data_IF_369199918040
#
_entry.id   IF_369199918040
#
_cell.length_a   1.000
_cell.length_b   1.000
_cell.length_c   1.000
_cell.angle_alpha   90.00
_cell.angle_beta   90.00
_cell.angle_gamma   90.00
#
_symmetry.space_group_name_H-M   'P 1'
#
loop_
_entity.id
_entity.type
_entity.pdbx_description
1 polymer ?
#
# COMPACT_ATOMS: atom_id res chain seq x y z
N UNK A 1 -3.52 -20.39 -23.06
CA UNK A 1 -2.99 -19.07 -23.67
C UNK A 1 -1.50 -19.17 -22.88
N UNK A 2 -0.76 -18.86 -23.22
CA UNK A 2 0.75 -18.36 -22.30
C UNK A 2 1.32 -17.58 -23.27
N UNK A 3 1.96 -16.61 -22.02
CA UNK A 3 2.46 -15.32 -22.57
C UNK A 3 3.38 -14.81 -21.48
N UNK A 4 4.77 -14.12 -21.76
CA UNK A 4 5.93 -13.49 -21.53
C UNK A 4 5.77 -11.95 -21.78
N UNK A 5 4.76 -11.02 -21.11
CA UNK A 5 5.16 -9.58 -21.71
C UNK A 5 6.32 -8.84 -21.09
N UNK A 6 6.85 -7.87 -21.51
CA UNK A 6 7.62 -7.25 -21.43
C UNK A 6 7.32 -6.68 -19.79
N UNK A 7 8.57 -6.62 -18.99
CA UNK A 7 7.75 -6.34 -17.27
C UNK A 7 7.87 -4.71 -17.36
N UNK A 8 7.11 -4.08 -16.40
CA UNK A 8 7.33 -2.68 -16.60
C UNK A 8 7.22 -1.73 -17.28
N UNK A 9 6.40 -2.12 -18.71
CA UNK A 9 6.42 -0.78 -19.77
C UNK A 9 6.13 0.10 -19.21
N UNK A 10 5.88 1.14 -19.74
CA UNK A 10 5.43 2.10 -19.71
C UNK A 10 4.18 2.29 -20.79
N UNK A 11 3.00 2.55 -20.54
CA UNK A 11 1.75 2.74 -21.87
C UNK A 11 1.81 3.71 -22.33
N UNK A 12 2.57 4.86 -22.23
CA UNK A 12 2.12 5.73 -22.35
C UNK A 12 2.02 6.48 -24.09
N UNK A 13 2.65 5.34 -25.22
CA UNK A 13 2.38 6.03 -26.43
C UNK A 13 0.87 5.39 -26.94
N UNK A 14 0.35 3.91 -26.14
CA UNK A 14 -1.09 4.12 -26.36
C UNK A 14 -1.98 4.09 -25.53
N UNK A 15 -1.70 5.83 -24.74
CA UNK A 15 -3.09 5.88 -23.33
C UNK A 15 -3.85 6.24 -23.20
N UNK A 16 -4.14 7.21 -25.03
CA UNK A 16 -5.31 7.77 -25.25
C UNK A 16 -6.18 6.37 -26.02
N UNK A 17 -5.68 5.34 -26.45
CA UNK A 17 -6.86 4.57 -27.20
C UNK A 17 -7.22 3.63 -26.10
N UNK A 18 -6.68 3.28 -24.61
CA UNK A 18 -6.68 2.60 -23.62
C UNK A 18 -7.69 3.03 -22.82
N UNK A 19 -7.42 4.85 -22.77
CA UNK A 19 -8.14 5.38 -21.75
C UNK A 19 -9.55 5.28 -22.40
N UNK A 20 -9.59 5.68 -23.65
CA UNK A 20 -10.83 5.78 -24.78
C UNK A 20 -11.78 4.81 -24.27
N UNK A 21 -11.15 2.94 -24.67
CA UNK A 21 -11.54 2.33 -24.81
C UNK A 21 -12.29 1.94 -23.15
N UNK A 22 -11.52 1.99 -22.22
CA UNK A 22 -11.82 1.87 -20.83
C UNK A 22 -13.31 3.00 -20.43
N UNK A 23 -13.45 4.19 -20.44
CA UNK A 23 -14.30 5.20 -20.58
C UNK A 23 -15.60 4.84 -21.63
N UNK A 24 -15.10 4.23 -22.77
CA UNK A 24 -16.68 4.01 -23.88
C UNK A 24 -17.02 3.03 -23.76
N UNK A 25 -16.72 1.84 -23.60
CA UNK A 25 -16.79 0.64 -23.54
C UNK A 25 -16.32 -0.26 -22.04
N UNK A 26 -16.03 0.52 -20.71
CA UNK A 26 -15.83 -0.20 -19.74
C UNK A 26 -15.77 -1.58 -20.05
N UNK A 27 -16.96 -2.96 -19.34
CA UNK A 27 -16.92 -4.02 -19.48
C UNK A 27 -16.71 -4.82 -20.82
N UNK A 28 -17.66 -3.85 -21.97
CA UNK A 28 -17.55 -4.29 -23.20
C UNK A 28 -16.17 -4.02 -23.69
N UNK A 29 -15.39 -3.84 -23.00
CA UNK A 29 -13.83 -3.55 -23.96
C UNK A 29 -12.82 -4.33 -22.81
N UNK A 30 -11.65 -4.00 -23.57
CA UNK A 30 -10.33 -5.10 -22.85
C UNK A 30 -10.21 -4.62 -21.38
N UNK A 31 -10.48 -3.09 -20.77
CA UNK A 31 -9.94 -2.57 -19.80
C UNK A 31 -10.96 -1.72 -18.57
N UNK A 32 -12.41 -2.32 -19.04
CA UNK A 32 -13.55 -2.43 -18.25
C UNK A 32 -12.83 -2.17 -16.64
N UNK A 33 -12.38 -3.52 -16.08
CA UNK A 33 -11.95 -3.26 -14.63
C UNK A 33 -11.11 -2.33 -13.89
N UNK A 34 -10.31 -1.29 -14.75
CA UNK A 34 -9.90 -0.32 -14.37
C UNK A 34 -8.07 0.25 -15.33
N UNK A 35 -7.64 0.76 -14.66
CA UNK A 35 -6.03 1.68 -15.68
C UNK A 35 -4.85 1.32 -14.50
N UNK A 36 -4.31 0.56 -14.72
CA UNK A 36 -3.07 1.04 -14.04
C UNK A 36 -2.26 2.45 -14.17
N UNK A 37 -1.53 2.33 -13.01
CA UNK A 37 -0.36 3.63 -13.81
C UNK A 37 0.15 4.06 -15.10
N UNK A 38 0.45 4.79 -15.85
CA UNK A 38 0.73 4.99 -17.24
C UNK A 38 2.41 4.19 -17.08
N UNK A 39 3.53 4.23 -16.39
CA UNK A 39 4.60 3.86 -16.15
C UNK A 39 4.74 2.35 -15.55
N UNK A 40 3.23 1.55 -16.00
CA UNK A 40 3.42 -0.03 -15.28
C UNK A 40 1.71 -0.61 -16.33
N UNK A 41 2.13 -1.07 -17.82
CA UNK A 41 1.49 -1.77 -18.40
C UNK A 41 1.70 -3.00 -17.92
N UNK A 42 1.99 -3.49 -16.94
CA UNK A 42 1.73 -5.33 -17.22
C UNK A 42 0.46 -5.84 -16.52
N UNK A 43 -0.24 -5.55 -16.16
CA UNK A 43 -2.08 -5.62 -15.99
C UNK A 43 -2.56 -5.47 -17.04
N UNK A 44 -2.51 -4.19 -17.93
CA UNK A 44 -2.88 -4.64 -19.18
C UNK A 44 -3.12 -5.72 -20.19
N UNK A 45 -1.63 -6.27 -20.19
CA UNK A 45 -1.28 -7.52 -20.70
C UNK A 45 -2.47 -8.72 -20.28
N UNK A 46 -2.15 -9.09 -18.94
CA UNK A 46 -3.45 -10.06 -18.25
C UNK A 46 -5.11 -9.50 -18.61
N UNK A 47 -5.50 -8.10 -18.63
CA UNK A 47 -6.67 -8.02 -18.94
C UNK A 47 -7.01 -8.50 -20.76
N UNK A 48 -5.81 -7.93 -21.20
CA UNK A 48 -5.91 -8.38 -22.99
C UNK A 48 -6.16 -9.86 -22.82
N UNK A 49 -5.33 -10.56 -22.30
CA UNK A 49 -5.45 -12.49 -22.15
C UNK A 49 -6.62 -12.77 -21.68
N UNK A 50 -7.66 -12.09 -20.51
CA UNK A 50 -8.39 -12.33 -19.70
C UNK A 50 -9.74 -12.04 -21.06
N UNK A 51 -10.15 -10.68 -21.81
CA UNK A 51 -10.60 -10.56 -22.81
C UNK A 51 -10.86 -11.42 -23.67
N UNK A 52 -9.52 -12.39 -24.22
CA UNK A 52 -9.76 -13.81 -24.80
C UNK A 52 -10.25 -14.83 -24.83
N UNK A 53 -10.37 -15.27 -23.59
CA UNK A 53 -11.01 -16.76 -22.93
C UNK A 53 -12.09 -17.02 -23.63
N UNK A 54 -12.00 -17.86 -23.98
CA UNK A 54 -13.14 -18.55 -24.76
C UNK A 54 -14.56 -18.77 -23.10
N UNK A 55 -16.10 -18.37 -23.58
CA UNK A 55 -16.93 -18.84 -22.84
C UNK A 55 -16.93 -20.31 -21.72
N UNK A 56 -16.99 -20.22 -20.89
CA UNK A 56 -17.58 -21.34 -19.79
C UNK A 56 -18.31 -22.37 -21.07
N UNK A 57 -19.50 -22.72 -21.40
CA UNK A 57 -20.23 -23.09 -22.42
C UNK A 57 -19.26 -23.55 -23.25
N UNK A 58 -18.11 -23.05 -23.99
CA UNK A 58 -17.65 -23.22 -25.21
C UNK A 58 -16.22 -24.36 -24.72
N UNK A 59 -16.29 -24.79 -23.02
CA UNK A 59 -15.17 -25.25 -22.37
C UNK A 59 -14.34 -24.66 -21.80
N UNK A 60 -14.18 -23.19 -21.78
CA UNK A 60 -13.38 -22.00 -21.22
C UNK A 60 -12.00 -21.95 -21.48
N UNK A 61 -11.01 -21.15 -20.58
CA UNK A 61 -10.01 -20.74 -21.10
C UNK A 61 -8.82 -21.30 -19.52
N UNK A 62 -7.48 -21.46 -20.03
CA UNK A 62 -6.53 -21.07 -18.92
C UNK A 62 -5.64 -20.23 -19.39
N UNK A 63 -4.78 -19.64 -19.00
CA UNK A 63 -3.79 -18.26 -19.12
C UNK A 63 -2.93 -18.77 -18.26
N UNK A 64 -1.63 -18.86 -19.12
CA UNK A 64 0.04 -19.11 -17.89
C UNK A 64 0.15 -17.49 -17.85
N UNK A 65 0.68 -16.60 -17.45
CA UNK A 65 1.13 -15.60 -17.92
C UNK A 65 2.63 -14.83 -17.08
N UNK A 66 3.82 -15.12 -17.38
CA UNK A 66 4.85 -14.44 -16.52
C UNK A 66 4.69 -12.73 -15.96
N UNK A 67 5.10 -12.59 -15.43
CA UNK A 67 5.01 -11.07 -14.41
C UNK A 67 6.06 -10.63 -13.55
N UNK A 68 6.02 -9.67 -13.22
CA UNK A 68 7.07 -9.10 -12.23
C UNK A 68 6.20 -9.29 -10.52
N UNK A 69 6.84 -8.70 -9.49
CA UNK A 69 6.23 -8.68 -8.53
C UNK A 69 5.06 -7.22 -8.42
N UNK A 70 5.38 -6.33 -9.42
CA UNK A 70 4.27 -5.09 -8.89
C UNK A 70 2.80 -5.37 -9.09
N UNK A 71 2.54 -6.16 -9.99
CA UNK A 71 1.08 -6.66 -10.27
C UNK A 71 0.52 -7.37 -9.25
N UNK A 72 1.08 -7.49 -8.28
CA UNK A 72 0.60 -8.40 -6.70
C UNK A 72 0.38 -7.20 -6.04
N UNK A 73 0.88 -5.91 -5.48
CA UNK A 73 0.58 -5.31 -4.50
C UNK A 73 0.54 -4.04 -4.61
N UNK A 74 0.60 -3.48 -6.07
CA UNK A 74 0.81 -1.96 -6.35
C UNK A 74 -0.74 -1.45 -6.43
N UNK A 75 -0.67 -0.13 -6.45
CA UNK A 75 -1.87 0.85 -6.29
C UNK A 75 -2.89 0.09 -4.97
N UNK A 76 -3.44 1.53 -4.54
CA UNK A 76 -4.36 1.40 -2.98
C UNK A 76 -5.70 0.72 -3.39
N UNK A 77 -6.24 0.47 -2.10
CA UNK A 77 -7.94 0.80 -1.86
C UNK A 77 -8.68 1.46 -3.46
N UNK A 78 -9.19 1.58 -4.59
CA UNK A 78 -9.79 2.02 -5.55
C UNK A 78 -8.74 2.77 -6.39
N UNK A 79 -7.58 2.32 -6.67
CA UNK A 79 -6.70 2.56 -7.70
C UNK A 79 -6.67 1.67 -8.92
N UNK A 80 -6.66 1.83 -9.63
CA UNK A 80 -7.04 0.84 -11.37
C UNK A 80 -6.29 -0.35 -10.58
N UNK A 81 -5.02 -0.41 -9.98
CA UNK A 81 -4.18 -1.64 -10.49
C UNK A 81 -5.31 -2.03 -9.24
N UNK A 82 -5.74 -1.71 -8.04
CA UNK A 82 -6.61 -2.47 -7.16
C UNK A 82 -7.98 -3.53 -7.63
N UNK A 83 -8.33 -2.52 -8.84
CA UNK A 83 -10.00 -2.99 -8.88
C UNK A 83 -9.77 -3.77 -10.14
N UNK A 84 -8.08 -3.89 -10.49
CA UNK A 84 -8.03 -4.71 -11.57
C UNK A 84 -7.89 -6.33 -10.56
N UNK A 85 -7.21 -6.37 -9.64
CA UNK A 85 -7.09 -7.05 -8.92
C UNK A 85 -8.60 -7.98 -8.16
N UNK A 86 -9.31 -6.95 -7.44
CA UNK A 86 -10.46 -7.06 -7.32
C UNK A 86 -11.35 -7.80 -8.51
N UNK A 87 -11.76 -7.63 -9.03
CA UNK A 87 -12.13 -8.11 -10.55
C UNK A 87 -11.66 -9.74 -10.92
N UNK A 88 -10.02 -9.70 -10.94
CA UNK A 88 -9.54 -11.20 -11.10
C UNK A 88 -10.15 -11.98 -9.98
N UNK A 89 -10.09 -11.34 -8.69
CA UNK A 89 -10.19 -12.34 -7.36
C UNK A 89 -11.65 -12.63 -7.53
N UNK A 90 -12.57 -11.90 -7.67
CA UNK A 90 -14.24 -11.58 -6.94
C UNK A 90 -15.30 -12.42 -8.26
N UNK A 91 -14.22 -12.64 -9.91
CA UNK A 91 -14.90 -13.78 -10.41
C UNK A 91 -14.13 -14.90 -10.34
N UNK A 92 -13.23 -15.22 -9.61
CA UNK A 92 -12.85 -16.44 -9.56
C UNK A 92 -12.00 -16.79 -10.96
N UNK A 93 -11.11 -15.99 -11.36
CA UNK A 93 -10.27 -16.57 -12.11
C UNK A 93 -9.35 -16.50 -12.00
N UNK A 94 -7.99 -16.35 -10.79
CA UNK A 94 -6.90 -16.36 -10.28
C UNK A 94 -7.21 -17.70 -10.04
N UNK A 95 -6.50 -18.78 -10.86
CA UNK A 95 -6.20 -19.96 -10.07
C UNK A 95 -5.21 -20.29 -9.36
N UNK A 96 -3.77 -19.51 -9.43
CA UNK A 96 -2.60 -19.98 -8.49
C UNK A 96 -1.36 -19.04 -9.08
N UNK A 97 -0.73 -18.59 -8.12
CA UNK A 97 0.45 -17.96 -8.41
C UNK A 97 1.81 -18.72 -8.20
N UNK A 98 3.03 -18.85 -8.73
CA UNK A 98 4.23 -19.70 -8.64
C UNK A 98 5.38 -18.34 -8.78
N UNK A 99 5.72 -18.35 -7.45
CA UNK A 99 6.90 -17.48 -7.25
C UNK A 99 8.25 -18.29 -7.78
N UNK A 100 8.90 -17.83 -8.80
CA UNK A 100 10.05 -18.48 -9.62
C UNK A 100 11.41 -18.40 -9.15
N UNK A 101 12.31 -18.95 -8.98
CA UNK A 101 13.80 -18.32 -9.11
C UNK A 101 13.81 -17.23 -9.41
N UNK A 102 15.08 -16.35 -8.78
CA UNK A 102 15.68 -15.06 -8.91
C UNK A 102 16.57 -15.94 -9.98
N UNK A 103 16.97 -14.58 -10.70
CA UNK A 103 18.24 -14.68 -11.95
C UNK A 103 17.98 -16.15 -13.23
N UNK A 104 16.46 -16.01 -13.18
CA UNK A 104 16.17 -17.01 -14.40
C UNK A 104 15.97 -16.45 -15.91
N UNK A 105 16.37 -15.11 -15.63
CA UNK A 105 15.88 -14.18 -16.84
C UNK A 105 17.72 -13.71 -17.32
N UNK A 106 17.40 -13.48 -18.74
CA UNK A 106 19.19 -12.93 -19.38
C UNK A 106 19.10 -11.70 -18.89
N UNK A 107 18.45 -10.91 -18.74
CA UNK A 107 18.11 -8.67 -19.17
C UNK A 107 17.76 -8.76 -17.75
N UNK A 108 17.13 -9.61 -16.58
CA UNK A 108 17.22 -9.08 -15.25
C UNK A 108 17.29 -10.62 -13.96
N UNK A 109 17.40 -10.23 -13.04
CA UNK A 109 17.69 -11.17 -12.10
C UNK A 109 16.28 -10.71 -10.79
N UNK A 110 15.35 -10.17 -11.22
CA UNK A 110 14.42 -9.97 -10.14
C UNK A 110 13.63 -11.12 -10.09
N UNK A 111 12.78 -11.08 -9.23
CA UNK A 111 11.54 -11.95 -8.63
C UNK A 111 10.85 -12.12 -9.78
N UNK A 112 10.10 -13.12 -10.16
CA UNK A 112 9.27 -13.43 -11.50
C UNK A 112 8.41 -14.44 -10.89
N UNK A 113 7.09 -14.24 -11.61
CA UNK A 113 5.82 -14.92 -10.82
C UNK A 113 4.80 -15.65 -11.84
N UNK A 114 4.81 -16.33 -12.13
CA UNK A 114 3.61 -17.20 -13.18
C UNK A 114 2.21 -17.16 -12.46
N UNK A 115 1.38 -16.22 -13.15
CA UNK A 115 -0.09 -16.06 -12.74
C UNK A 115 -0.73 -17.17 -13.84
N UNK A 116 -1.51 -18.09 -13.08
CA UNK A 116 -2.62 -19.12 -13.71
C UNK A 116 -3.92 -18.87 -13.55
N UNK A 117 -4.27 -18.40 -14.48
CA UNK A 117 -5.73 -18.18 -14.40
C UNK A 117 -6.96 -19.24 -15.14
N UNK A 118 -7.86 -19.35 -14.89
CA UNK A 118 -9.14 -20.32 -15.48
C UNK A 118 -10.64 -19.78 -15.22
N UNK A 119 -11.20 -19.44 -16.17
CA UNK A 119 -12.56 -19.33 -16.36
C UNK A 119 -13.83 -20.57 -16.07
N UNK A 120 -12.50 -21.52 -15.77
CA UNK A 120 -13.44 -23.00 -15.86
C UNK A 120 -12.62 -23.97 -14.85
N UNK A 121 -12.50 -23.13 -13.47
CA UNK A 121 -12.07 -24.02 -11.92
C UNK A 121 -12.72 -25.14 -12.02
N UNK A 122 -12.19 -26.47 -11.47
CA UNK A 122 -12.70 -27.80 -11.14
C UNK A 122 -13.52 -26.81 -9.78
N UNK A 123 -13.94 -27.80 -9.13
CA UNK A 123 -15.30 -27.34 -8.24
C UNK A 123 -13.83 -27.44 -6.41
N UNK A 124 -12.89 -28.26 -6.43
CA UNK A 124 -12.06 -27.98 -5.30
C UNK A 124 -11.17 -26.42 -5.46
N UNK A 125 -11.03 -25.99 -6.46
CA UNK A 125 -10.19 -24.56 -7.38
C UNK A 125 -11.23 -23.79 -7.15
N UNK A 126 -12.67 -23.83 -6.61
CA UNK A 126 -13.13 -22.43 -6.76
C UNK A 126 -13.60 -21.36 -5.69
N UNK A 127 -13.62 -20.34 -5.84
CA UNK A 127 -13.29 -19.69 -4.65
C UNK A 127 -12.07 -19.49 -3.93
N UNK A 128 -10.64 -20.52 -4.32
CA UNK A 128 -9.56 -20.95 -4.03
C UNK A 128 -8.86 -20.08 -5.08
N UNK A 129 -7.64 -19.56 -4.59
CA UNK A 129 -5.88 -19.25 -5.01
C UNK A 129 -4.86 -20.37 -4.42
N UNK A 130 -4.29 -21.10 -5.11
CA UNK A 130 -3.25 -21.57 -5.03
C UNK A 130 -1.75 -20.95 -4.54
N UNK A 131 -1.08 -20.34 -3.50
CA UNK A 131 0.04 -20.13 -3.82
C UNK A 131 1.46 -20.89 -3.83
N UNK A 132 2.34 -20.76 -4.69
CA UNK A 132 3.51 -21.94 -4.79
C UNK A 132 4.89 -21.44 -4.76
N UNK A 133 5.49 -21.37 -3.60
CA UNK A 133 6.99 -20.50 -3.35
C UNK A 133 7.83 -21.68 -4.01
N UNK A 134 7.91 -21.27 -5.41
CA UNK A 134 9.19 -22.50 -5.98
C UNK A 134 10.68 -21.87 -5.98
N UNK A 135 10.57 -20.34 -5.55
CA UNK A 135 11.75 -19.30 -5.71
C UNK A 135 13.30 -20.20 -4.82
N UNK A 136 13.22 -21.26 -4.45
CA UNK A 136 14.43 -21.83 -3.64
C UNK A 136 14.29 -23.24 -4.88
N UNK A 137 13.78 -23.66 -5.43
CA UNK A 137 13.22 -24.61 -6.53
C UNK A 137 14.45 -24.80 -7.53
N UNK A 138 15.38 -23.47 -7.54
CA UNK A 138 16.43 -23.13 -8.83
C UNK A 138 17.78 -23.84 -8.72
N UNK A 139 18.46 -24.09 -9.65
CA UNK A 139 20.08 -24.62 -9.24
C UNK A 139 21.06 -23.64 -10.12
N UNK A 140 22.04 -23.49 -9.64
CA UNK A 140 23.33 -22.85 -10.70
C UNK A 140 23.46 -23.48 -11.43
N UNK A 141 23.46 -22.44 -12.80
CA UNK A 141 23.96 -22.63 -13.85
C UNK A 141 25.50 -22.79 -13.71
N UNK A 142 25.91 -23.61 -14.94
CA UNK A 142 27.17 -23.54 -15.06
C UNK A 142 27.86 -22.47 -15.42
N UNK A 143 27.48 -21.92 -16.33
CA UNK A 143 27.90 -20.30 -17.24
C UNK A 143 26.77 -19.37 -17.14
N UNK A 144 26.96 -18.46 -16.23
CA UNK A 144 25.52 -17.42 -16.24
C UNK A 144 25.65 -17.02 -17.51
N UNK A 145 24.43 -16.16 -18.21
CA UNK A 145 24.06 -15.79 -19.42
C UNK A 145 23.26 -14.24 -18.83
N UNK A 146 24.31 -13.16 -18.64
CA UNK A 146 24.23 -12.26 -18.33
C UNK A 146 23.26 -12.16 -16.98
N UNK A 147 22.24 -11.47 -16.74
CA UNK A 147 21.60 -11.62 -15.46
C UNK A 147 21.04 -12.99 -14.97
N UNK A 148 21.11 -14.04 -16.05
CA UNK A 148 20.60 -15.39 -15.53
C UNK A 148 21.62 -16.28 -15.07
N UNK A 149 21.39 -16.84 -13.63
CA UNK A 149 22.21 -17.32 -13.38
C UNK A 149 21.61 -18.61 -12.73
N UNK A 150 20.30 -19.24 -12.43
CA UNK A 150 19.53 -20.46 -12.38
C UNK A 150 18.47 -20.36 -13.32
N UNK A 151 18.53 -21.69 -13.17
CA UNK A 151 17.60 -22.87 -14.05
C UNK A 151 16.81 -23.67 -13.19
N UNK A 152 15.79 -24.09 -13.77
CA UNK A 152 14.99 -25.33 -13.31
C UNK A 152 15.16 -26.41 -14.31
N UNK A 153 15.64 -27.57 -13.72
CA UNK A 153 15.91 -28.86 -14.37
C UNK A 153 14.39 -29.19 -14.59
N UNK A 154 14.51 -30.40 -14.88
CA UNK A 154 12.98 -31.03 -15.42
C UNK A 154 12.33 -31.61 -14.02
N UNK A 155 13.28 -32.13 -13.37
CA UNK A 155 12.76 -32.85 -11.74
C UNK A 155 12.04 -31.37 -10.98
N UNK A 156 13.02 -30.29 -10.96
CA UNK A 156 11.87 -29.57 -10.70
C UNK A 156 11.00 -28.86 -11.21
N UNK A 157 10.79 -28.95 -12.24
CA UNK A 157 9.57 -28.45 -13.08
C UNK A 157 8.34 -29.67 -13.13
N UNK A 158 8.73 -30.95 -12.87
CA UNK A 158 7.94 -31.66 -12.35
C UNK A 158 7.03 -31.52 -10.62
N UNK A 159 8.36 -31.27 -10.14
CA UNK A 159 7.82 -30.79 -8.66
C UNK A 159 6.90 -29.86 -8.78
N UNK A 160 7.06 -28.81 -9.29
CA UNK A 160 6.28 -27.39 -9.25
C UNK A 160 4.86 -27.92 -10.06
N UNK A 161 4.65 -28.81 -11.07
CA UNK A 161 3.63 -29.33 -11.85
C UNK A 161 2.62 -30.63 -10.29
N UNK A 162 3.43 -30.91 -10.33
CA UNK A 162 2.51 -31.58 -9.11
C UNK A 162 2.29 -31.22 -7.91
N UNK A 163 2.81 -29.95 -7.41
CA UNK A 163 2.43 -29.53 -6.20
C UNK A 163 1.12 -28.22 -7.12
N UNK A 164 1.07 -27.95 -7.95
CA UNK A 164 0.36 -27.53 -8.70
C UNK A 164 -1.45 -28.18 -8.65
N UNK A 165 -1.10 -29.27 -9.22
CA UNK A 165 -1.96 -30.39 -9.78
C UNK A 165 -2.58 -30.76 -8.47
N UNK A 166 -1.64 -31.32 -7.56
CA UNK A 166 -2.23 -32.29 -6.04
C UNK A 166 -2.95 -31.07 -5.38
N UNK A 167 -2.80 -30.06 -5.25
CA UNK A 167 -3.62 -28.07 -4.42
C UNK A 167 -3.76 -28.62 -3.16
N UNK A 168 -2.91 -29.60 -2.79
CA UNK A 168 -2.59 -29.23 -0.59
C UNK A 168 -2.07 -28.86 -0.35
N UNK A 169 -2.26 -28.11 0.44
CA UNK A 169 -1.23 -27.38 1.69
C UNK A 169 -0.23 -28.20 2.17
N UNK A 170 1.21 -26.67 2.30
CA UNK A 170 2.63 -27.56 2.84
C UNK A 170 3.45 -26.46 3.05
N UNK A 171 4.42 -26.06 3.43
CA UNK A 171 5.59 -24.86 3.59
C UNK A 171 5.38 -24.13 1.95
N UNK A 172 5.72 -25.15 0.92
CA UNK A 172 5.94 -24.54 -0.71
C UNK A 172 4.51 -23.88 -0.83
N UNK A 173 3.24 -24.54 -0.86
CA UNK A 173 1.84 -24.18 -1.11
C UNK A 173 0.87 -24.32 -0.08
N UNK A 174 0.61 -22.93 -0.42
CA UNK A 174 -0.45 -22.47 0.54
C UNK A 174 -2.27 -22.38 0.01
N UNK A 175 -2.82 -22.22 -0.06
CA UNK A 175 -4.22 -22.25 -0.24
C UNK A 175 -4.92 -21.62 0.24
N UNK A 176 -5.53 -20.59 -0.24
CA UNK A 176 -6.67 -19.12 0.51
C UNK A 176 -7.80 -19.23 -0.52
N UNK A 177 -8.56 -18.44 0.62
CA UNK A 177 -10.42 -17.86 -0.83
C UNK A 177 -9.50 -17.09 -1.22
N UNK A 178 -10.23 -16.71 -2.30
CA UNK A 178 -10.20 -15.20 -2.80
C UNK A 178 -10.24 -14.37 -1.52
N UNK A 179 -11.27 -14.31 -1.23
CA UNK A 179 -11.09 -12.75 -0.07
C UNK A 179 -10.25 -12.54 0.80
N UNK A 180 -9.15 -13.54 1.01
CA UNK A 180 -7.98 -13.48 1.98
C UNK A 180 -7.50 -12.40 1.38
N UNK A 181 -7.11 -12.05 0.02
CA UNK A 181 -6.40 -11.36 -0.57
C UNK A 181 -7.55 -10.00 -0.09
N UNK A 182 -8.39 -9.60 0.01
CA UNK A 182 -9.14 -8.46 -0.06
C UNK A 182 -9.17 -7.73 1.52
N UNK A 183 -8.75 -6.49 1.26
CA UNK A 183 -8.90 -5.91 2.44
C UNK A 183 -10.21 -4.20 2.77
N UNK A 184 -10.49 -3.74 3.22
CA UNK A 184 -11.32 -2.36 3.41
C UNK A 184 -10.41 -1.03 4.30
N UNK A 185 -10.24 -0.43 3.12
CA UNK A 185 -9.68 0.64 3.85
C UNK A 185 -10.20 2.09 4.34
N UNK A 186 -10.80 2.25 5.61
CA UNK A 186 -10.84 3.29 6.08
C UNK A 186 -10.28 4.41 6.43
N UNK A 187 -10.50 5.51 6.30
CA UNK A 187 -10.10 6.83 7.24
C UNK A 187 -10.24 7.09 8.44
N UNK A 188 -9.27 7.09 9.12
CA UNK A 188 -8.97 6.92 10.53
C UNK A 188 -8.96 8.45 10.57
N UNK A 189 -10.12 9.16 10.95
CA UNK A 189 -9.67 11.08 11.84
C UNK A 189 -9.40 11.12 13.37
N UNK A 190 -8.40 12.12 13.25
CA UNK A 190 -8.41 12.68 15.04
C UNK A 190 -8.78 14.04 15.03
N UNK A 191 -9.32 14.05 16.39
CA UNK A 191 -10.00 15.34 16.67
C UNK A 191 -8.39 16.44 16.31
N UNK A 192 -9.12 17.81 15.96
CA UNK A 192 -7.81 19.18 15.59
C UNK A 192 -8.03 19.43 17.21
N UNK A 193 -6.57 19.78 17.71
CA UNK A 193 -6.52 20.50 18.96
C UNK A 193 -5.49 21.17 19.00
N UNK A 194 -5.16 22.41 19.22
CA UNK A 194 -4.71 23.34 18.71
C UNK A 194 -3.99 24.41 19.87
N UNK A 195 -2.67 24.68 20.02
CA UNK A 195 -1.92 25.55 21.42
C UNK A 195 -1.49 26.38 19.88
N UNK A 196 -2.02 27.80 20.54
CA UNK A 196 -1.88 28.65 19.94
C UNK A 196 -0.16 29.86 20.70
N UNK A 197 0.60 30.16 19.60
CA UNK A 197 1.98 30.87 20.26
C UNK A 197 2.21 31.99 19.66
N UNK A 198 1.11 33.00 20.13
CA UNK A 198 1.61 34.76 19.96
C UNK A 198 2.68 35.29 19.23
N UNK A 199 3.58 35.05 20.56
CA UNK A 199 4.77 35.32 20.76
C UNK A 199 5.99 34.59 19.79
N UNK A 200 6.34 33.77 19.50
CA UNK A 200 7.17 32.67 18.65
C UNK A 200 7.31 33.65 17.48
N UNK A 201 8.42 33.92 18.45
CA UNK A 201 9.24 34.87 16.53
C UNK A 201 9.25 34.15 15.28
N UNK A 202 9.68 32.94 14.95
CA UNK A 202 10.09 31.69 14.22
C UNK A 202 8.77 31.83 13.50
N UNK A 203 7.80 31.67 13.98
CA UNK A 203 5.99 31.45 13.63
C UNK A 203 5.24 32.47 13.33
N UNK A 204 5.81 33.77 13.57
CA UNK A 204 5.28 34.90 13.29
C UNK A 204 6.01 34.93 11.93
N UNK A 205 7.77 35.11 11.65
CA UNK A 205 8.01 35.21 10.73
C UNK A 205 7.78 34.67 9.61
N UNK A 206 7.52 33.27 9.59
CA UNK A 206 7.14 32.05 8.77
C UNK A 206 5.79 32.90 7.76
N UNK A 207 5.06 33.49 8.64
CA UNK A 207 3.54 33.76 8.65
C UNK A 207 3.97 35.24 7.49
N UNK A 208 4.67 35.51 7.74
CA UNK A 208 4.94 37.22 7.22
C UNK A 208 5.12 36.73 5.87
N UNK A 209 6.03 35.56 5.56
CA UNK A 209 6.92 35.24 4.32
C UNK A 209 5.93 34.02 3.76
N UNK A 210 4.85 34.12 4.11
CA UNK A 210 3.64 33.48 3.42
C UNK A 210 3.45 34.18 2.16
N UNK A 211 3.42 33.61 0.99
CA UNK A 211 2.97 34.06 -0.20
C UNK A 211 1.12 34.78 -0.10
N UNK A 212 0.08 34.05 0.89
CA UNK A 212 -1.28 34.23 1.03
C UNK A 212 -1.38 35.64 1.68
N UNK A 213 -0.55 35.64 2.68
CA UNK A 213 0.14 36.68 3.93
C UNK A 213 0.31 38.06 3.14
N UNK A 214 1.48 37.84 2.17
CA UNK A 214 2.12 39.12 1.53
C UNK A 214 1.05 40.10 0.90
N UNK A 215 -0.19 38.88 0.17
CA UNK A 215 -1.09 39.81 -0.62
C UNK A 215 -2.49 40.29 0.05
N UNK A 216 -1.70 40.30 1.56
CA UNK A 216 -3.25 41.15 1.97
C UNK A 216 -2.90 42.39 1.72
N UNK A 217 -3.68 43.19 2.83
CA UNK A 217 -3.99 45.09 2.48
C UNK A 217 -3.19 44.85 3.57
N UNK A 218 -2.61 46.00 3.63
CA UNK A 218 -1.01 46.05 4.31
C UNK A 218 -1.63 46.68 5.65
N UNK A 219 -2.93 47.34 5.80
CA UNK A 219 -3.15 47.64 6.80
C UNK A 219 -3.63 46.50 8.31
N UNK A 220 -4.71 45.71 6.81
CA UNK A 220 -5.08 44.63 7.82
C UNK A 220 -3.80 43.52 8.22
N UNK A 221 -2.56 43.74 7.47
CA UNK A 221 -1.21 42.70 7.60
C UNK A 221 -0.64 43.35 9.24
N UNK A 222 -0.69 44.82 9.08
CA UNK A 222 -0.21 45.89 10.80
C UNK A 222 -1.63 45.22 11.51
N UNK A 223 -2.60 45.19 11.84
CA UNK A 223 -3.71 45.00 12.61
C UNK A 223 -3.41 43.17 13.04
N UNK A 224 -3.00 42.75 12.06
CA UNK A 224 -2.95 40.92 12.71
C UNK A 224 -1.73 41.24 13.34
N UNK A 225 -0.64 41.27 12.82
CA UNK A 225 0.85 41.50 13.82
C UNK A 225 0.85 42.30 15.11
N UNK A 226 -0.15 43.31 15.14
CA UNK A 226 0.12 44.35 16.20
C UNK A 226 -1.32 43.31 17.38
N UNK A 227 -2.15 43.10 16.75
CA UNK A 227 -2.94 42.36 17.77
C UNK A 227 -2.34 41.05 18.41
N UNK A 228 -1.56 40.65 17.45
CA UNK A 228 -0.68 39.24 17.92
C UNK A 228 0.03 39.25 18.85
N UNK A 229 0.77 40.73 19.08
CA UNK A 229 1.82 41.23 19.93
C UNK A 229 0.98 41.96 21.17
N UNK A 230 -0.22 42.03 20.84
CA UNK A 230 -0.72 42.49 22.47
C UNK A 230 -1.37 41.07 23.00
N UNK A 231 -1.44 40.09 22.14
CA UNK A 231 -1.77 39.16 23.41
C UNK A 231 -0.83 38.80 24.64
N UNK A 232 -1.33 38.26 25.54
CA UNK A 232 -0.35 38.30 27.28
C UNK A 232 0.17 37.05 27.38
N UNK A 233 -0.54 36.91 26.70
CA UNK A 233 -0.47 34.65 26.89
C UNK A 233 0.32 33.80 26.27
N UNK A 234 1.84 33.38 26.64
CA UNK A 234 2.85 32.71 25.36
C UNK A 234 2.07 31.47 25.05
N UNK A 235 1.31 30.93 25.57
CA UNK A 235 0.25 30.11 24.82
C UNK A 235 -1.10 29.59 25.03
N UNK A 236 -1.94 30.09 24.44
CA UNK A 236 -3.21 29.42 24.04
C UNK A 236 -3.99 27.83 23.78
N UNK A 237 -4.67 27.36 24.31
CA UNK A 237 -5.00 26.03 24.45
C UNK A 237 -6.11 26.04 23.67
N UNK A 238 -7.16 27.41 23.48
CA UNK A 238 -8.38 27.28 22.86
C UNK A 238 -8.54 28.09 21.80
N UNK A 239 -9.12 27.84 20.62
CA UNK A 239 -9.32 28.26 19.27
C UNK A 239 -10.28 29.68 19.93
N UNK A 240 -11.59 29.26 20.70
CA UNK A 240 -12.36 30.20 20.41
C UNK A 240 -11.69 31.29 21.31
N UNK A 241 -10.80 31.16 22.21
CA UNK A 241 -10.43 32.15 23.39
C UNK A 241 -9.66 33.14 22.55
N UNK A 242 -8.61 32.32 21.55
CA UNK A 242 -7.12 32.94 20.76
C UNK A 242 -8.18 33.77 20.21
N UNK A 243 -9.02 33.32 18.37
CA UNK A 243 -9.89 34.15 18.36
C UNK A 243 -10.53 35.07 18.72
N UNK A 244 -10.99 35.41 19.95
CA UNK A 244 -11.76 36.63 20.83
C UNK A 244 -10.67 37.43 20.94
N UNK A 245 -9.52 36.75 21.38
CA UNK A 245 -8.41 38.09 22.20
C UNK A 245 -7.64 38.56 20.50
N UNK A 246 -7.89 38.05 19.10
CA UNK A 246 -7.14 38.30 18.26
C UNK A 246 -7.51 39.46 17.69
N UNK A 247 -8.90 39.99 17.97
CA UNK A 247 -9.95 40.70 17.83
C UNK A 247 -9.98 41.45 16.44
N UNK A 248 -9.27 40.80 15.19
CA UNK A 248 -9.37 41.12 14.41
C UNK A 248 -10.27 40.69 13.29
N UNK A 249 -11.06 41.17 12.39
CA UNK A 249 -11.75 41.33 11.39
C UNK A 249 -11.65 40.29 10.11
N UNK A 250 -11.33 38.70 10.27
CA UNK A 250 -10.94 38.15 9.53
C UNK A 250 -11.90 37.13 8.57
N UNK A 251 -11.71 37.08 7.31
CA UNK A 251 -12.39 35.67 6.69
C UNK A 251 -11.74 34.14 7.57
N UNK A 252 -12.72 33.43 6.88
CA UNK A 252 -12.41 32.04 7.36
C UNK A 252 -10.93 31.44 6.87
N UNK A 253 -10.65 31.90 5.39
CA UNK A 253 -8.97 31.73 4.80
C UNK A 253 -7.74 32.60 5.50
N UNK A 254 -8.23 33.34 5.75
CA UNK A 254 -7.20 34.22 6.73
C UNK A 254 -6.91 33.98 7.89
N UNK A 255 -8.16 33.39 8.79
CA UNK A 255 -8.04 32.99 10.46
C UNK A 255 -7.59 31.59 10.06
N UNK A 256 -7.54 30.83 9.32
CA UNK A 256 -6.65 29.22 8.74
C UNK A 256 -5.30 29.57 8.31
N UNK A 257 -4.73 30.69 7.64
CA UNK A 257 -3.41 31.32 7.51
C UNK A 257 -2.97 31.00 8.50
N UNK A 258 -3.24 32.17 9.66
CA UNK A 258 -2.69 32.20 11.02
C UNK A 258 -2.80 31.60 11.45
N UNK A 259 -3.83 30.53 11.90
CA UNK A 259 -3.95 29.10 12.42
C UNK A 259 -2.47 28.34 12.04
N UNK A 260 -2.16 27.87 10.63
CA UNK A 260 -1.44 27.35 10.09
C UNK A 260 -0.03 27.78 10.61
N UNK A 261 0.65 28.87 10.87
CA UNK A 261 1.40 28.88 11.34
C UNK A 261 2.05 29.23 12.74
N UNK A 262 1.16 29.96 13.46
CA UNK A 262 1.09 30.54 14.99
C UNK A 262 0.60 29.12 15.75
N UNK A 263 -0.38 28.08 15.02
CA UNK A 263 -0.75 26.94 16.35
C UNK A 263 0.12 25.83 15.83
N UNK A 264 -0.01 24.64 16.87
CA UNK A 264 0.43 23.61 16.28
C UNK A 264 0.30 22.57 17.23
N UNK A 265 -0.59 21.18 16.68
CA UNK A 265 -1.17 20.40 17.37
C UNK A 265 -0.66 19.78 19.40
N UNK A 266 -1.74 19.97 19.70
CA UNK A 266 -1.49 19.58 21.26
C UNK A 266 -2.72 18.98 21.85
N UNK A 267 -2.38 17.35 22.29
CA UNK A 267 -3.32 16.39 22.90
C UNK A 267 -3.95 16.99 23.99
N UNK A 268 -3.32 18.26 24.58
CA UNK A 268 -4.17 18.53 25.72
C UNK A 268 -5.06 19.85 25.57
N UNK A 269 -4.58 20.44 24.12
CA UNK A 269 -5.85 21.69 24.14
C UNK A 269 -7.33 20.98 23.84
N UNK A 270 -7.84 22.21 24.16
CA UNK A 270 -9.32 22.27 23.73
C UNK A 270 -10.30 21.53 22.20
N UNK A 271 -10.88 20.76 22.14
CA UNK A 271 -10.92 19.85 21.17
C UNK A 271 -11.96 21.28 20.36
N UNK A 272 -11.28 21.46 19.12
CA UNK A 272 -12.09 22.32 17.82
C UNK A 272 -13.17 22.08 17.23
N UNK A 273 -14.65 22.64 17.65
CA UNK A 273 -15.58 22.06 16.55
C UNK A 273 -16.36 23.27 15.84
N UNK A 274 -17.11 22.10 14.93
CA UNK A 274 -17.17 23.20 13.75
C UNK A 274 -18.60 23.77 14.32
N UNK A 275 -19.16 24.68 13.66
CA UNK A 275 -20.40 25.61 13.49
C UNK A 275 -21.60 24.48 14.30
N UNK A 276 -21.63 23.67 14.02
CA UNK A 276 -23.04 22.62 14.36
C UNK A 276 -21.98 21.78 15.80
N UNK A 277 -21.18 21.98 15.84
CA UNK A 277 -20.39 21.86 17.15
C UNK A 277 -20.13 19.87 17.15
N UNK A 278 -19.89 19.56 16.04
CA UNK A 278 -19.00 18.24 15.18
C UNK A 278 -17.46 18.58 15.26
N UNK A 279 -16.37 17.77 16.26
CA UNK A 279 -15.32 17.44 16.27
C UNK A 279 -14.80 17.85 14.17
N UNK A 280 -13.87 18.74 14.70
CA UNK A 280 -13.13 19.04 13.17
C UNK A 280 -11.84 17.86 13.27
N UNK A 281 -11.73 17.44 12.05
CA UNK A 281 -10.59 16.42 11.53
C UNK A 281 -9.26 17.42 11.98
N UNK A 282 -8.32 16.63 12.38
CA UNK A 282 -6.83 17.34 11.73
C UNK A 282 -6.23 16.77 10.32
N UNK A 283 -6.03 17.29 9.34
CA UNK A 283 -5.36 16.70 8.36
C UNK A 283 -4.42 16.13 8.50
N UNK A 284 -3.52 16.72 9.40
CA UNK A 284 -2.31 16.21 9.67
C UNK A 284 -1.99 15.02 10.50
N UNK A 285 -3.17 14.51 10.91
CA UNK A 285 -2.93 13.04 11.97
C UNK A 285 -4.17 12.42 11.31
N UNK A 286 -4.37 12.42 10.10
CA UNK A 286 -5.24 11.13 9.27
C UNK A 286 -4.56 10.24 9.49
N UNK A 287 -5.03 9.31 9.32
CA UNK A 287 -4.23 7.74 9.02
C UNK A 287 -5.21 6.69 8.00
N UNK A 288 -4.86 5.71 7.61
CA UNK A 288 -5.83 5.02 6.75
C UNK A 288 -5.76 3.35 7.52
N UNK A 289 -6.35 2.48 8.06
CA UNK A 289 -6.54 1.48 8.19
C UNK A 289 -6.69 0.11 7.23
N UNK A 290 -6.03 -0.29 6.93
CA UNK A 290 -6.31 -1.40 5.66
C UNK A 290 -6.90 -3.22 6.93
N UNK A 291 -8.91 -3.28 6.62
CA UNK A 291 -9.24 -4.41 7.68
C UNK A 291 -9.60 -5.25 6.69
N UNK A 292 -8.82 -6.10 7.20
CA UNK A 292 -9.50 -8.07 6.54
C UNK A 292 -11.22 -8.16 6.17
N UNK A 293 -11.21 -8.35 4.52
CA UNK A 293 -12.49 -8.62 4.80
C UNK A 293 -13.56 -9.41 5.57
N UNK A 294 -12.96 -10.49 5.90
CA UNK A 294 -13.21 -11.54 6.96
C UNK A 294 -13.57 -11.08 8.44
N UNK A 295 -13.22 -9.63 8.84
CA UNK A 295 -13.30 -9.34 9.65
C UNK A 295 -14.11 -7.47 10.04
N UNK A 296 -14.86 -7.32 11.07
CA UNK A 296 -15.85 -6.14 10.92
C UNK A 296 -14.93 -5.29 11.02
N UNK A 297 -15.29 -3.83 10.70
CA UNK A 297 -14.74 -2.74 10.95
C UNK A 297 -14.41 -1.68 12.09
N UNK A 298 -15.83 -2.34 13.06
CA UNK A 298 -15.86 -2.17 14.58
C UNK A 298 -15.06 -2.66 15.40
N UNK A 299 -15.44 -4.03 14.97
CA UNK A 299 -14.61 -4.65 15.75
C UNK A 299 -12.68 -4.66 15.62
N UNK A 300 -12.57 -4.23 14.77
CA UNK A 300 -10.95 -4.17 14.55
C UNK A 300 -10.59 -2.80 15.01
N UNK A 301 -11.58 -1.33 15.13
CA UNK A 301 -11.43 -0.61 15.34
C UNK A 301 -11.42 -0.24 16.84
N UNK A 302 -12.45 -0.86 17.24
CA UNK A 302 -12.38 -1.17 19.28
C UNK A 302 -10.79 -1.45 19.43
N UNK A 303 -10.56 -2.41 19.00
CA UNK A 303 -9.41 -3.36 19.50
C UNK A 303 -7.59 -2.96 18.92
N UNK A 304 -7.70 -2.30 17.49
CA UNK A 304 -6.49 -2.22 17.16
C UNK A 304 -6.36 -0.39 17.27
N UNK A 305 -7.69 0.22 16.89
CA UNK A 305 -7.45 1.78 16.91
C UNK A 305 -7.72 2.27 18.14
N UNK A 306 -8.73 2.09 18.78
CA UNK A 306 -8.98 3.48 20.16
C UNK A 306 -8.29 2.82 21.53
N UNK A 307 -7.73 1.64 21.21
CA UNK A 307 -6.62 1.63 22.57
C UNK A 307 -5.27 2.51 22.67
N UNK A 308 -5.00 3.07 21.21
CA UNK A 308 -4.24 3.59 20.95
C UNK A 308 -4.37 5.38 20.67
N UNK A 309 -5.39 5.79 20.53
CA UNK A 309 -5.92 6.93 19.80
C UNK A 309 -7.52 7.25 20.34
N UNK A 310 -7.61 7.03 21.73
CA UNK A 310 -9.53 7.47 21.96
C UNK A 310 -10.00 8.18 21.45
N UNK A 311 -9.59 9.47 20.80
CA UNK A 311 -10.63 10.04 20.17
C UNK A 311 -10.85 10.12 18.98
N UNK A 312 -10.21 9.10 18.59
CA UNK A 312 -10.24 8.79 16.89
C UNK A 312 -11.72 8.74 16.62
N UNK A 313 -12.20 9.38 15.21
CA UNK A 313 -13.21 8.07 14.74
C UNK A 313 -13.65 7.78 13.06
N UNK A 314 -13.84 7.03 13.02
CA UNK A 314 -14.37 6.28 11.12
C UNK A 314 -14.94 7.89 10.14
N UNK A 315 -14.16 8.27 9.13
CA UNK A 315 -14.98 9.04 8.12
C UNK A 315 -15.75 8.08 6.90
N UNK A 316 -17.26 8.11 7.83
CA UNK A 316 -17.99 7.45 7.25
C UNK A 316 -18.62 7.63 5.91
N UNK A 317 -18.10 9.13 5.08
CA UNK A 317 -18.24 9.84 3.74
C UNK A 317 -17.85 8.93 2.91
N UNK A 318 -16.38 8.49 3.00
CA UNK A 318 -15.84 7.20 1.75
C UNK A 318 -16.54 6.29 2.38
N UNK A 319 -16.95 5.67 0.82
CA UNK A 319 -18.26 4.23 0.83
C UNK A 319 -17.22 4.00 -0.50
N UNK A 320 -17.08 2.53 -0.73
CA UNK A 320 -17.20 1.64 -1.58
C UNK A 320 -18.54 1.84 -2.66
N UNK A 321 -17.80 1.89 -4.68
CA UNK A 321 -18.82 2.53 -4.80
C UNK A 321 -19.60 1.19 -5.31
N UNK A 322 -19.54 -0.40 -5.26
CA UNK A 322 -20.39 -1.51 -5.69
C UNK A 322 -20.61 -1.97 -4.22
N UNK A 323 -20.63 -1.60 -3.08
CA UNK A 323 -21.52 -2.29 -2.32
C UNK A 323 -22.19 -0.77 -1.10
N UNK A 324 -21.57 0.24 -1.44
CA UNK A 324 -22.10 1.28 -0.33
C UNK A 324 -21.54 1.49 0.94
N UNK A 325 -20.89 0.35 1.27
CA UNK A 325 -20.65 0.16 2.79
C UNK A 325 -19.45 1.42 3.49
N UNK A 326 -18.89 1.89 4.00
CA UNK A 326 -17.80 2.60 4.85
C UNK A 326 -16.64 2.13 4.23
N UNK A 327 -15.57 2.72 3.72
CA UNK A 327 -14.55 2.33 3.38
C UNK A 327 -14.78 1.86 1.91
N UNK A 328 -12.88 1.90 1.49
CA UNK A 328 -12.96 1.42 0.06
C UNK A 328 -12.48 0.23 0.19
N UNK A 329 -12.88 -0.93 -0.15
CA UNK A 329 -12.32 -1.74 -0.79
C UNK A 329 -10.96 -2.07 -1.79
N UNK A 330 -9.92 -3.19 -1.42
CA UNK A 330 -8.55 -2.67 -2.24
C UNK A 330 -8.60 -4.37 -2.21
N UNK A 331 -7.47 -4.84 -3.20
CA UNK A 331 -7.30 -6.16 -2.92
C UNK A 331 -5.38 -6.22 -3.34
N UNK A 332 -4.85 -7.17 -2.22
CA UNK A 332 -3.49 -7.20 -2.61
C UNK A 332 -3.12 -9.17 -2.43
N UNK A 333 -2.19 -9.16 -3.17
CA UNK A 333 -1.85 -10.41 -2.80
C UNK A 333 0.09 -10.23 -2.31
N UNK A 334 -0.05 -10.25 -0.97
CA UNK A 334 1.07 -9.99 0.04
C UNK A 334 2.11 -11.57 -0.03
N UNK A 335 2.64 -11.98 -1.12
CA UNK A 335 3.03 -13.00 -1.85
C UNK A 335 4.07 -13.53 -0.43
N UNK A 336 5.06 -12.60 -0.46
CA UNK A 336 6.16 -13.02 1.07
C UNK A 336 5.85 -12.84 2.03
N UNK A 337 4.49 -12.36 2.74
CA UNK A 337 4.22 -12.26 3.87
C UNK A 337 3.39 -13.62 3.77
N UNK A 338 2.84 -14.45 3.47
CA UNK A 338 2.58 -15.91 3.31
C UNK A 338 3.56 -17.23 3.66
N UNK A 339 4.43 -16.73 3.23
CA UNK A 339 5.81 -17.44 3.35
C UNK A 339 6.99 -16.95 4.30
N UNK A 340 6.88 -15.83 4.74
CA UNK A 340 7.70 -15.72 5.75
C UNK A 340 7.74 -16.45 6.86
N UNK A 341 8.50 -17.00 7.06
CA UNK A 341 9.20 -17.65 8.40
C UNK A 341 10.01 -16.55 9.64
N UNK A 342 9.25 -16.55 10.86
CA UNK A 342 10.45 -15.34 11.40
C UNK A 342 11.12 -16.21 11.95
N UNK A 343 12.71 -15.66 11.54
CA UNK A 343 13.55 -16.28 12.69
C UNK A 343 13.95 -15.05 13.50
N UNK A 344 14.14 -15.55 14.65
CA UNK A 344 14.28 -15.12 16.06
C UNK A 344 15.48 -14.59 15.56
N UNK A 345 15.92 -13.33 15.99
CA UNK A 345 17.26 -12.77 16.15
C UNK A 345 17.97 -13.55 17.22
N UNK A 346 19.63 -14.12 17.07
CA UNK A 346 20.23 -15.21 17.86
C UNK A 346 20.09 -14.52 18.94
N UNK A 347 20.54 -15.16 19.99
CA UNK A 347 20.76 -14.46 21.30
C UNK A 347 21.84 -13.66 21.39
N UNK A 348 22.28 -12.81 22.31
CA UNK A 348 23.60 -11.90 22.01
C UNK A 348 24.94 -12.60 22.92
N UNK A 349 24.33 -13.30 23.72
CA UNK A 349 25.08 -14.15 24.30
C UNK A 349 26.18 -15.43 23.46
N UNK A 350 25.06 -15.77 21.92
CA UNK A 350 25.91 -16.90 21.59
C UNK A 350 26.55 -15.81 20.47
N UNK A 351 26.33 -14.90 20.13
CA UNK A 351 26.92 -13.43 18.87
C UNK A 351 28.68 -13.71 19.92
N UNK A 352 28.19 -13.14 20.89
CA UNK A 352 29.65 -12.98 21.96
C UNK A 352 30.75 -14.40 22.14
N UNK A 353 30.04 -15.19 21.84
CA UNK A 353 30.79 -16.22 22.03
C UNK A 353 31.69 -16.66 21.21
N UNK A 354 30.34 -16.58 19.86
CA UNK A 354 31.16 -16.80 18.56
C UNK A 354 32.42 -15.91 18.20
N UNK A 355 31.92 -14.66 18.86
CA UNK A 355 33.21 -13.42 18.64
C UNK A 355 34.28 -13.90 18.99
N UNK A 356 34.42 -14.47 20.50
CA UNK A 356 35.67 -14.82 21.54
C UNK A 356 36.33 -15.91 20.34
N UNK A 357 35.62 -16.57 20.27
CA UNK A 357 35.88 -18.03 19.43
C UNK A 357 36.41 -17.51 18.39
N UNK A 358 36.28 -16.86 17.40
CA UNK A 358 37.22 -16.15 16.37
C UNK A 358 38.32 -15.53 16.01
N UNK A 359 38.09 -14.54 18.12
CA UNK A 359 39.04 -13.50 17.84
C UNK A 359 40.33 -14.39 18.33
N UNK A 360 39.99 -15.55 19.20
CA UNK A 360 41.05 -17.02 19.97
C UNK A 360 41.57 -17.57 18.40
N UNK A 361 41.09 -17.80 17.58
CA UNK A 361 41.44 -18.66 16.38
C UNK A 361 42.36 -17.34 15.79
N UNK A 362 42.02 -15.97 15.14
CA UNK A 362 42.83 -14.95 14.91
C UNK A 362 43.83 -14.58 15.64
N UNK A 363 44.01 -14.48 16.73
CA UNK A 363 45.00 -14.90 18.02
C UNK A 363 46.18 -15.88 17.39
N UNK A 364 45.57 -16.71 17.55
CA UNK A 364 46.46 -18.25 17.06
C UNK A 364 47.39 -17.98 16.05
N UNK A 365 46.97 -17.99 14.77
CA UNK A 365 47.31 -17.91 13.92
C UNK A 365 48.13 -16.83 13.38
N UNK A 366 47.78 -15.51 14.14
CA UNK A 366 49.07 -14.42 14.23
C UNK A 366 50.27 -14.55 14.82
N UNK A 367 50.10 -15.53 16.12
CA UNK A 367 51.32 -16.00 16.83
C UNK A 367 52.53 -17.22 15.72
N UNK A 368 51.46 -17.92 15.11
CA UNK A 368 51.91 -18.79 14.35
C UNK A 368 52.87 -18.25 13.03
N UNK A 369 52.01 -16.91 12.41
CA UNK A 369 53.07 -16.13 11.89
C UNK A 369 54.18 -15.41 12.15
N UNK A 370 54.55 -15.10 13.34
CA UNK A 370 55.37 -14.54 14.10
C UNK A 370 56.49 -15.25 14.62
N UNK A 371 56.12 -16.41 14.69
CA UNK A 371 57.49 -17.48 15.22
C UNK A 371 57.95 -18.28 14.07
#
# INVERSE_FOLDING_TARGET
MLSNPPFGVEWKKVQKEVVDEHKLKGFDGRFGPGLPRVSDGSLLFLLHLISKMRPVGEGGSRIGIILNGSPLFTGGAGSGESEIRRYVLENDLLEAIVAMPNDMFFNTGIATYIWILSNHKSKEHKNKVQLINAAKMGESMRKSLGSKRKELKEASIDDITRLYGAFEENEISKIFDTTDFGYRRITVERPLQLSYYPHDSERVDALKEDKAFVKLDKALQDEILTALADIKEEKISDRELFAKKLDVKLTASQFKLIQKHISEHDDEAVLCRDKKGKLEANPDLRDNENIPLSESIESYFAREVKPHVPLAWIDEKKTDDKDGKVGIVGYEIPFNRHFYEYVAPRALEEIDAELDAVTSEIMKLLKEVHS
#
